data_IF_276590846207
#
_entry.id   IF_276590846207
#
_cell.length_a   1.000
_cell.length_b   1.000
_cell.length_c   1.000
_cell.angle_alpha   90.00
_cell.angle_beta   90.00
_cell.angle_gamma   90.00
#
_symmetry.space_group_name_H-M   'P 1'
#
loop_
_entity.id
_entity.type
_entity.pdbx_description
1 polymer ?
#
# COMPACT_ATOMS: atom_id res chain seq x y z
N UNK A 1 -9.59 8.75 3.15
CA UNK A 1 -8.49 7.90 2.98
C UNK A 1 -7.81 7.40 4.82
N UNK A 2 -8.05 7.90 5.30
CA UNK A 2 -8.03 8.42 6.94
C UNK A 2 -8.48 6.80 7.40
N UNK A 3 -10.02 6.12 7.04
CA UNK A 3 -10.35 5.48 7.23
C UNK A 3 -9.70 3.78 7.12
N UNK A 4 -8.30 3.70 6.00
CA UNK A 4 -7.76 2.58 5.97
C UNK A 4 -6.34 2.31 6.66
N UNK A 5 -6.13 3.75 6.43
CA UNK A 5 -4.77 3.68 7.53
C UNK A 5 -4.46 3.53 9.20
N UNK A 6 -6.20 3.33 9.30
CA UNK A 6 -6.37 3.21 10.94
C UNK A 6 -6.89 1.61 10.86
N UNK A 7 -7.36 0.38 9.78
CA UNK A 7 -7.08 -0.74 10.11
C UNK A 7 -5.76 -0.99 10.67
N UNK A 8 -6.01 -1.82 11.42
CA UNK A 8 -4.87 -2.56 12.28
C UNK A 8 -3.72 -3.22 11.68
N UNK A 9 -3.91 -3.50 10.41
CA UNK A 9 -2.89 -3.94 9.45
C UNK A 9 -2.29 -3.23 8.13
N UNK A 10 -2.49 -2.18 8.40
CA UNK A 10 -2.29 -1.47 6.98
C UNK A 10 -1.02 -0.75 7.47
N UNK A 11 0.06 -0.86 7.12
CA UNK A 11 1.01 -0.21 7.35
C UNK A 11 1.14 0.96 6.66
N UNK A 12 1.04 1.35 5.41
CA UNK A 12 1.36 2.53 4.89
C UNK A 12 0.41 2.76 3.47
N UNK A 13 -0.13 3.72 2.99
CA UNK A 13 -0.98 3.86 1.96
C UNK A 13 -0.11 5.07 1.33
N UNK A 14 0.49 4.75 0.34
CA UNK A 14 0.62 5.35 -0.70
C UNK A 14 0.06 5.87 -2.16
N UNK A 15 -0.09 6.81 -2.85
CA UNK A 15 -0.67 7.74 -3.71
C UNK A 15 0.55 7.92 -5.33
N UNK A 16 0.28 6.53 -6.18
CA UNK A 16 1.60 6.68 -6.98
C UNK A 16 1.47 7.34 -8.30
N UNK A 17 0.13 6.77 -8.72
CA UNK A 17 -0.82 7.63 -9.90
C UNK A 17 -2.14 8.44 -9.81
N UNK A 18 -2.52 9.27 -10.60
CA UNK A 18 -4.28 9.74 -10.37
C UNK A 18 -5.06 7.65 -10.98
N UNK A 19 -5.82 7.74 -9.49
CA UNK A 19 -6.85 6.46 -9.71
C UNK A 19 -5.44 5.18 -9.16
N UNK A 20 -4.34 5.33 -8.87
CA UNK A 20 -3.59 4.28 -8.51
C UNK A 20 -2.99 4.57 -6.78
N UNK A 21 -3.23 3.33 -6.21
CA UNK A 21 -3.54 3.50 -4.98
C UNK A 21 -2.37 2.03 -4.57
N UNK A 22 -0.81 2.13 -4.22
CA UNK A 22 -0.60 1.38 -3.76
C UNK A 22 -0.43 0.91 -2.16
N UNK A 23 -0.90 -0.12 -1.44
CA UNK A 23 -0.97 -0.24 -0.18
C UNK A 23 0.16 -1.50 0.25
N UNK A 24 0.67 -0.67 1.49
CA UNK A 24 1.80 -2.09 2.05
C UNK A 24 0.97 -2.16 3.29
N UNK A 25 0.72 -4.18 3.29
CA UNK A 25 -0.20 -4.76 4.14
C UNK A 25 0.54 -5.59 5.18
N UNK A 26 0.32 -5.82 6.42
CA UNK A 26 0.98 -6.66 7.34
C UNK A 26 -0.04 -7.71 6.89
N UNK A 27 0.43 -8.99 6.77
CA UNK A 27 0.03 -10.18 6.27
C UNK A 27 -1.19 -10.09 5.49
N UNK A 28 -1.00 -9.44 4.11
CA UNK A 28 -1.87 -8.85 2.60
C UNK A 28 -3.09 -10.08 2.44
N UNK A 29 -2.93 -11.52 2.38
CA UNK A 29 -4.17 -12.33 2.30
C UNK A 29 -5.20 -12.35 2.75
N UNK A 30 -4.86 -12.21 4.50
CA UNK A 30 -6.13 -11.82 4.86
C UNK A 30 -6.82 -10.20 5.33
N UNK A 31 -5.94 -9.18 4.82
CA UNK A 31 -6.36 -7.67 4.91
C UNK A 31 -7.26 -7.28 3.59
N UNK A 32 -6.96 -8.41 2.69
CA UNK A 32 -6.97 -7.99 1.13
C UNK A 32 -8.91 -7.64 0.95
N UNK A 33 -9.47 -9.07 1.67
CA UNK A 33 -10.75 -8.92 1.39
C UNK A 33 -11.65 -7.59 1.85
N UNK A 34 -10.89 -7.62 3.21
CA UNK A 34 -11.52 -6.02 4.22
C UNK A 34 -11.42 -5.22 3.19
N UNK A 35 -10.25 -4.61 2.41
CA UNK A 35 -9.76 -3.55 2.14
C UNK A 35 -10.73 -3.50 0.66
N UNK A 36 -11.15 -4.51 0.03
CA UNK A 36 -11.85 -4.35 -0.79
C UNK A 36 -13.36 -4.50 -0.83
N UNK A 37 -13.99 -5.04 0.35
CA UNK A 37 -14.74 -4.39 0.67
C UNK A 37 -15.41 -3.08 1.40
N UNK A 38 -13.87 -2.82 1.97
CA UNK A 38 -14.20 -0.88 2.17
C UNK A 38 -14.64 -0.02 0.95
N UNK A 39 -13.64 -0.10 0.03
CA UNK A 39 -14.28 0.03 -1.14
C UNK A 39 -15.55 0.23 -1.60
N UNK A 40 -16.14 -0.96 -2.01
CA UNK A 40 -16.91 -1.34 -2.24
C UNK A 40 -18.17 -0.59 -1.77
N UNK A 41 -18.20 -0.75 -0.03
CA UNK A 41 -19.28 0.58 0.62
C UNK A 41 -19.11 1.33 0.34
N UNK A 42 -18.15 2.37 -0.03
CA UNK A 42 -17.26 3.54 -0.79
C UNK A 42 -17.78 3.85 -1.97
N UNK A 43 -18.75 2.76 -2.60
CA UNK A 43 -18.94 2.98 -4.40
C UNK A 43 -17.60 3.35 -4.99
N UNK A 44 -16.55 3.03 -4.61
CA UNK A 44 -15.44 3.24 -5.05
C UNK A 44 -14.72 2.05 -5.83
N UNK A 45 -14.93 2.29 -7.62
CA UNK A 45 -15.24 0.47 -8.21
C UNK A 45 -13.30 0.42 -8.68
N UNK A 46 -13.13 -0.78 -8.01
CA UNK A 46 -11.94 -1.38 -8.03
C UNK A 46 -11.87 -2.14 -9.65
N UNK A 47 -10.97 -1.46 -10.65
CA UNK A 47 -10.86 -2.12 -11.90
C UNK A 47 -9.80 -3.40 -11.76
N UNK A 48 -8.99 -3.47 -10.84
CA UNK A 48 -7.84 -4.58 -10.57
C UNK A 48 -7.31 -4.18 -9.19
N UNK A 49 -7.02 -5.81 -8.53
CA UNK A 49 -5.64 -5.75 -7.58
C UNK A 49 -4.92 -6.50 -8.49
N UNK A 50 -3.85 -5.98 -7.35
CA UNK A 50 -2.54 -6.92 -7.94
C UNK A 50 -1.90 -7.22 -6.60
N UNK A 51 -1.35 -8.09 -5.83
CA UNK A 51 -0.55 -8.17 -4.85
C UNK A 51 0.64 -8.92 -5.03
N UNK A 52 1.78 -8.63 -4.60
CA UNK A 52 3.50 -8.94 -4.71
C UNK A 52 3.81 -9.06 -3.01
N UNK A 53 4.93 -9.79 -3.35
CA UNK A 53 5.95 -9.32 -2.00
C UNK A 53 6.64 -7.66 -1.63
N UNK A 54 7.21 -7.49 -0.99
CA UNK A 54 7.54 -6.06 -1.05
C UNK A 54 8.97 -6.12 -1.72
N UNK A 55 9.50 -5.13 -2.58
CA UNK A 55 10.79 -5.84 -2.92
C UNK A 55 11.65 -5.09 -1.95
N UNK A 56 13.28 -5.41 -1.59
CA UNK A 56 14.04 -4.25 -1.26
C UNK A 56 14.26 -3.09 -0.90
N UNK A 57 13.88 -2.57 -2.16
CA UNK A 57 13.94 -1.37 -2.58
C UNK A 57 12.62 -0.39 -1.59
N UNK A 58 11.17 -1.17 -1.75
CA UNK A 58 10.21 -1.15 -1.15
C UNK A 58 10.42 -1.09 0.65
N UNK A 59 11.02 -1.96 0.70
CA UNK A 59 11.12 -2.25 2.68
C UNK A 59 12.25 -1.15 3.05
N UNK A 60 13.49 -0.95 2.08
CA UNK A 60 14.39 -0.22 2.16
C UNK A 60 13.77 1.44 2.07
N UNK A 61 13.01 1.78 1.64
CA UNK A 61 12.50 3.12 1.53
C UNK A 61 10.85 3.28 3.06
N UNK A 62 10.48 2.16 3.54
CA UNK A 62 9.71 2.07 4.61
C UNK A 62 10.79 2.47 6.02
N UNK A 63 11.27 2.14 6.02
CA UNK A 63 12.44 2.20 7.06
C UNK A 63 13.63 3.38 7.02
N UNK A 64 13.78 4.04 5.97
CA UNK A 64 14.83 4.70 5.81
C UNK A 64 14.18 5.92 5.02
N UNK A 65 13.35 6.10 4.90
CA UNK A 65 12.76 7.59 4.08
C UNK A 65 13.13 7.91 2.99
N UNK A 66 13.99 7.22 2.08
CA UNK A 66 15.40 7.21 1.18
C UNK A 66 14.85 5.83 -0.10
N UNK A 67 14.99 5.74 -1.09
CA UNK A 67 14.79 4.59 -2.50
C UNK A 67 16.73 4.04 -2.04
N UNK A 68 16.81 2.97 -2.83
CA UNK A 68 18.26 2.58 -2.32
C UNK A 68 19.36 3.52 -3.23
N UNK A 69 18.72 3.99 -4.64
CA UNK A 69 19.38 4.80 -5.25
C UNK A 69 19.29 6.06 -4.55
N UNK A 70 18.73 6.79 -3.76
CA UNK A 70 19.18 8.12 -3.31
C UNK A 70 20.13 8.20 -2.64
N UNK A 71 20.10 6.82 -1.62
CA UNK A 71 21.16 6.69 -0.73
C UNK A 71 22.44 6.32 -0.80
N UNK A 72 22.73 5.64 -2.45
CA UNK A 72 24.10 5.69 -3.15
C UNK A 72 24.45 6.89 -3.35
N UNK A 73 23.67 7.64 -3.81
CA UNK A 73 23.93 9.13 -4.17
C UNK A 73 24.84 9.93 -3.40
N UNK A 74 24.03 10.01 -2.36
CA UNK A 74 24.72 10.31 -0.60
C UNK A 74 25.85 10.28 -0.67
#
# INVERSE_FOLDING_TARGET
MEEVERMNRVVDVLSTKPNHLKIYLNKAEEVLPQITEFFLKMRIPIKSVQMSEPTLDDVFAHYTGLTIEEAEKR
#
